data_IF_275359144055
#
_entry.id   IF_275359144055
#
_cell.length_a   1.000
_cell.length_b   1.000
_cell.length_c   1.000
_cell.angle_alpha   90.00
_cell.angle_beta   90.00
_cell.angle_gamma   90.00
#
_symmetry.space_group_name_H-M   'P 1'
#
loop_
_entity.id
_entity.type
_entity.pdbx_description
1 polymer ?
#
# COMPACT_ATOMS: atom_id res chain seq x y z
N UNK A 1 21.42 42.74 19.94
CA UNK A 1 20.31 43.30 20.77
C UNK A 1 20.14 42.33 22.13
N UNK A 2 20.75 43.06 23.56
CA UNK A 2 20.37 42.22 24.21
C UNK A 2 19.06 42.49 25.27
N UNK A 3 18.65 41.78 25.91
CA UNK A 3 17.79 42.03 26.99
C UNK A 3 17.23 40.83 27.42
N UNK A 4 17.12 40.27 28.28
CA UNK A 4 17.66 40.30 30.08
C UNK A 4 17.16 39.10 30.52
N UNK A 5 18.00 38.13 31.40
CA UNK A 5 17.36 37.72 32.59
C UNK A 5 16.50 38.22 33.67
N UNK A 6 16.16 37.80 34.57
CA UNK A 6 15.34 38.23 35.61
C UNK A 6 15.11 36.44 36.79
N UNK A 7 16.43 36.39 37.65
CA UNK A 7 16.30 35.93 38.59
C UNK A 7 15.42 36.42 39.90
N UNK A 8 15.20 35.72 41.10
CA UNK A 8 15.06 35.52 42.33
C UNK A 8 14.07 35.26 42.60
N UNK A 9 13.84 33.15 43.53
CA UNK A 9 14.47 33.25 44.81
C UNK A 9 13.42 33.14 45.61
N UNK A 10 13.86 31.81 46.21
CA UNK A 10 14.08 31.74 47.90
C UNK A 10 13.66 30.44 48.38
N UNK A 11 14.48 29.55 49.25
CA UNK A 11 14.45 28.58 50.03
C UNK A 11 13.21 28.11 50.80
N UNK A 12 13.05 27.33 50.94
CA UNK A 12 12.68 26.13 52.46
C UNK A 12 13.33 25.03 52.07
N UNK A 13 14.74 24.74 52.84
CA UNK A 13 15.28 23.37 53.52
C UNK A 13 13.88 22.74 54.98
N UNK A 14 13.43 21.81 54.61
CA UNK A 14 12.62 21.40 55.96
C UNK A 14 13.59 19.74 56.06
N UNK A 15 14.49 19.24 56.62
CA UNK A 15 15.51 18.25 57.22
C UNK A 15 14.43 17.60 58.21
N UNK A 16 14.07 16.74 58.42
CA UNK A 16 13.05 15.97 59.82
C UNK A 16 13.48 14.44 59.57
N UNK A 17 14.77 13.98 60.34
CA UNK A 17 14.40 12.67 60.46
C UNK A 17 13.62 12.21 61.33
N UNK A 18 12.96 10.93 60.94
CA UNK A 18 12.74 9.75 62.53
C UNK A 18 12.85 8.16 61.61
N UNK A 19 13.81 7.84 62.55
CA UNK A 19 13.85 6.12 61.99
C UNK A 19 12.55 5.53 62.31
N UNK A 20 12.49 4.55 61.68
CA UNK A 20 11.88 3.39 61.97
C UNK A 20 11.73 1.77 61.68
N UNK A 21 11.52 0.82 62.10
CA UNK A 21 12.17 -0.53 61.92
C UNK A 21 11.63 -1.39 61.56
N UNK A 22 11.86 -2.62 60.85
CA UNK A 22 11.48 -4.07 60.74
C UNK A 22 10.44 -4.18 59.79
N UNK A 23 9.93 -4.77 59.02
CA UNK A 23 9.08 -5.83 58.27
C UNK A 23 9.71 -7.14 57.96
N UNK A 24 9.83 -7.50 58.64
CA UNK A 24 10.06 -9.27 58.16
C UNK A 24 9.28 -10.31 57.81
N UNK A 25 8.76 -9.91 56.54
CA UNK A 25 7.80 -11.09 55.41
C UNK A 25 8.27 -11.67 54.59
N UNK A 26 8.78 -12.88 54.74
CA UNK A 26 8.65 -14.13 53.83
C UNK A 26 7.94 -13.59 52.40
N UNK A 27 8.97 -14.72 51.33
CA UNK A 27 8.59 -15.53 50.60
C UNK A 27 8.63 -15.28 48.94
N UNK A 28 9.49 -15.62 48.56
CA UNK A 28 9.09 -15.48 47.23
C UNK A 28 10.44 -14.93 46.24
N UNK A 29 11.80 -15.76 46.45
CA UNK A 29 12.44 -16.19 45.29
C UNK A 29 11.52 -17.30 44.26
N UNK A 30 11.15 -15.83 43.15
CA UNK A 30 10.69 -16.63 42.02
C UNK A 30 11.42 -17.30 41.64
N UNK A 31 11.38 -18.77 41.53
CA UNK A 31 12.15 -19.81 41.27
C UNK A 31 12.57 -19.25 39.70
N UNK A 32 13.81 -18.78 38.87
CA UNK A 32 13.72 -19.20 37.75
C UNK A 32 13.44 -20.31 36.97
N UNK A 33 11.94 -20.49 36.67
CA UNK A 33 12.03 -21.27 35.81
C UNK A 33 12.74 -20.50 34.42
N UNK A 34 13.74 -21.49 33.74
CA UNK A 34 13.78 -21.51 33.04
C UNK A 34 13.12 -22.34 31.78
N UNK A 35 12.19 -21.70 31.82
CA UNK A 35 11.39 -21.51 30.23
C UNK A 35 12.34 -21.04 29.54
N UNK A 36 12.38 -21.69 28.55
CA UNK A 36 13.26 -21.60 27.39
C UNK A 36 12.82 -19.54 26.53
N UNK A 37 13.22 -18.63 26.82
CA UNK A 37 12.77 -17.42 26.73
C UNK A 37 13.31 -16.96 25.71
N UNK A 38 11.95 -17.61 25.03
CA UNK A 38 11.67 -17.25 23.30
C UNK A 38 12.23 -15.76 23.78
N UNK A 39 13.08 -15.16 23.21
CA UNK A 39 13.35 -13.80 23.04
C UNK A 39 11.94 -13.25 22.33
N UNK A 40 10.92 -12.15 22.55
CA UNK A 40 10.55 -12.01 21.82
C UNK A 40 10.70 -10.94 20.59
N UNK A 41 10.00 -11.38 19.29
CA UNK A 41 10.34 -10.96 17.74
C UNK A 41 9.89 -9.60 17.93
N UNK A 42 11.03 -8.87 17.86
CA UNK A 42 11.40 -7.41 18.11
C UNK A 42 11.11 -6.90 18.59
N UNK A 43 11.92 -5.72 19.56
CA UNK A 43 10.91 -4.81 20.52
C UNK A 43 9.85 -3.83 20.17
N UNK A 44 8.38 -3.79 20.70
CA UNK A 44 7.46 -2.80 21.14
C UNK A 44 7.78 -1.63 21.56
N UNK A 45 7.24 -0.82 20.38
CA UNK A 45 7.99 0.39 21.04
C UNK A 45 6.30 1.32 21.33
N UNK A 46 6.53 2.14 21.84
CA UNK A 46 5.35 3.16 22.33
C UNK A 46 4.53 3.75 21.63
N UNK A 47 5.26 4.21 19.97
CA UNK A 47 4.43 4.77 18.84
C UNK A 47 3.49 3.69 18.24
N UNK A 48 2.37 3.97 17.67
CA UNK A 48 1.15 3.38 17.29
C UNK A 48 1.11 4.39 16.13
N UNK A 49 -0.18 3.57 15.46
CA UNK A 49 -0.60 3.70 13.95
C UNK A 49 -2.01 4.48 14.38
N UNK A 50 -2.90 4.86 13.21
CA UNK A 50 -3.97 6.02 13.89
C UNK A 50 -5.23 4.88 14.38
N UNK A 51 -4.89 3.38 14.20
CA UNK A 51 -5.60 2.53 14.61
C UNK A 51 -5.55 2.02 16.02
N UNK A 52 -4.22 2.82 16.44
CA UNK A 52 -3.71 2.09 18.22
C UNK A 52 -2.92 1.30 18.14
N UNK A 53 -2.81 0.56 17.08
CA UNK A 53 -1.75 -0.24 16.75
C UNK A 53 -0.13 -0.03 16.95
N UNK A 54 0.25 -0.66 17.99
CA UNK A 54 1.79 -0.45 18.44
C UNK A 54 2.85 -0.80 17.52
N UNK A 55 4.01 -0.23 17.37
CA UNK A 55 4.89 -0.56 16.97
C UNK A 55 5.65 -1.60 17.25
N UNK A 56 5.99 -3.03 16.45
CA UNK A 56 6.94 -3.76 16.64
C UNK A 56 8.20 -3.64 15.81
N UNK A 57 9.50 -2.79 16.24
CA UNK A 57 10.82 -2.67 15.61
C UNK A 57 11.49 -4.34 15.57
N UNK A 58 12.23 -3.96 14.08
CA UNK A 58 12.63 -5.16 14.02
C UNK A 58 14.22 -4.75 13.36
N UNK A 59 15.36 -5.40 13.53
CA UNK A 59 16.38 -4.91 12.70
C UNK A 59 16.78 -4.88 11.25
N UNK A 60 16.60 -3.74 10.63
CA UNK A 60 16.71 -3.49 9.55
C UNK A 60 16.84 -4.41 8.41
N UNK A 61 17.99 -5.01 8.65
CA UNK A 61 18.84 -6.56 8.22
C UNK A 61 17.70 -7.67 7.65
N UNK A 62 17.24 -7.89 8.81
CA UNK A 62 15.68 -8.60 9.18
C UNK A 62 14.08 -8.49 8.42
N UNK A 63 14.44 -6.98 8.26
CA UNK A 63 13.05 -6.36 8.15
C UNK A 63 11.96 -7.01 6.43
N UNK A 64 10.83 -6.80 6.98
CA UNK A 64 10.00 -7.19 5.62
C UNK A 64 10.34 -6.23 5.02
N UNK A 65 9.74 -6.33 3.48
CA UNK A 65 9.63 -5.31 3.07
C UNK A 65 7.91 -5.46 2.09
N UNK A 66 6.96 -4.68 1.53
CA UNK A 66 6.27 -4.51 0.88
C UNK A 66 6.63 -3.48 -0.56
N UNK A 67 5.72 -3.63 -1.42
CA UNK A 67 5.98 -2.93 -2.26
C UNK A 67 4.53 -2.92 -3.13
N UNK A 68 3.44 -1.84 -3.53
CA UNK A 68 2.03 -1.86 -4.22
C UNK A 68 2.15 -1.46 -5.58
N UNK A 69 1.65 -2.16 -6.50
CA UNK A 69 0.82 -1.74 -7.64
C UNK A 69 -0.39 -2.13 -7.45
N UNK A 70 -0.98 -0.88 -8.38
CA UNK A 70 -2.80 -0.87 -8.99
C UNK A 70 -2.89 -0.84 -10.48
N UNK A 71 -3.59 -1.26 -11.28
CA UNK A 71 -3.67 -1.37 -11.97
C UNK A 71 -5.39 -0.81 -12.76
N UNK A 72 -5.68 -0.82 -13.27
CA UNK A 72 -7.26 -0.41 -13.56
C UNK A 72 -7.70 -1.66 -14.32
N UNK A 73 -9.09 -2.05 -14.52
CA UNK A 73 -9.78 -3.03 -15.01
C UNK A 73 -10.72 -2.02 -15.50
N UNK A 74 -11.50 -3.11 -17.01
CA UNK A 74 -12.13 -2.66 -17.64
C UNK A 74 -13.85 -2.37 -17.13
N UNK A 75 -13.66 -3.13 -15.81
CA UNK A 75 -15.03 -3.18 -15.17
C UNK A 75 -15.28 -1.70 -13.94
N UNK A 76 -14.31 -0.82 -14.32
CA UNK A 76 -14.16 -0.03 -13.10
C UNK A 76 -13.24 -0.37 -11.72
N UNK A 77 -13.48 -1.68 -11.82
CA UNK A 77 -12.56 -2.09 -10.35
C UNK A 77 -10.99 -1.91 -10.86
N UNK A 78 -10.20 -2.04 -9.36
CA UNK A 78 -8.95 -1.73 -9.99
C UNK A 78 -8.00 -3.37 -9.00
N UNK A 79 -7.65 -3.90 -9.51
CA UNK A 79 -6.00 -4.78 -9.42
C UNK A 79 -5.15 -4.21 -8.72
N UNK A 80 -5.18 -4.46 -7.27
CA UNK A 80 -3.74 -4.53 -6.17
C UNK A 80 -3.34 -5.72 -6.12
N UNK A 81 -1.52 -5.55 -6.44
CA UNK A 81 -0.93 -6.06 -6.13
C UNK A 81 0.73 -6.20 -5.83
N UNK A 82 0.58 -6.44 -4.10
CA UNK A 82 1.76 -6.32 -3.54
C UNK A 82 3.00 -7.61 -3.84
N UNK A 83 4.03 -7.06 -3.81
CA UNK A 83 5.30 -7.55 -3.78
C UNK A 83 5.99 -7.45 -2.59
N UNK A 84 6.40 -8.81 -1.87
CA UNK A 84 6.78 -8.58 -0.76
C UNK A 84 8.26 -9.59 -0.85
N UNK A 85 9.12 -9.14 0.35
CA UNK A 85 10.56 -9.42 0.37
C UNK A 85 10.93 -9.82 1.87
N UNK A 86 11.04 -11.34 2.49
CA UNK A 86 11.07 -11.03 3.91
C UNK A 86 9.92 -11.63 4.92
N UNK A 87 9.02 -11.29 4.12
CA UNK A 87 7.45 -11.53 4.59
C UNK A 87 6.60 -13.00 3.98
N UNK A 88 5.86 -13.12 4.89
CA UNK A 88 4.90 -14.74 4.61
C UNK A 88 3.58 -14.05 4.84
N UNK A 89 2.68 -14.35 4.16
CA UNK A 89 0.93 -14.02 4.21
C UNK A 89 0.61 -15.57 5.31
N UNK A 90 -0.03 -15.11 6.80
CA UNK A 90 -0.38 -16.12 7.22
C UNK A 90 -1.77 -16.36 6.81
N UNK A 91 -2.13 -17.71 7.00
CA UNK A 91 -3.52 -18.25 6.89
C UNK A 91 -4.53 -18.09 7.72
N UNK A 92 -5.88 -18.33 7.51
CA UNK A 92 -6.94 -17.99 7.87
C UNK A 92 -6.61 -19.25 9.53
N UNK A 93 -7.05 -18.52 10.66
CA UNK A 93 -6.64 -19.35 11.72
C UNK A 93 -5.66 -19.13 12.44
N UNK A 94 -4.42 -19.03 11.81
CA UNK A 94 -3.29 -18.57 12.47
C UNK A 94 -3.26 -18.10 13.59
N UNK A 95 -2.77 -18.53 14.78
CA UNK A 95 -2.78 -17.75 16.47
C UNK A 95 -1.71 -16.87 15.95
N UNK A 96 -2.78 -15.43 17.18
CA UNK A 96 -2.11 -14.37 17.35
C UNK A 96 -1.16 -14.27 18.27
N UNK A 97 0.06 -14.32 17.36
CA UNK A 97 1.63 -14.58 17.91
C UNK A 97 2.33 -13.84 16.82
N UNK A 98 3.18 -13.31 17.45
CA UNK A 98 4.04 -12.50 16.40
C UNK A 98 5.40 -13.53 15.82
N UNK A 99 5.70 -13.91 14.61
CA UNK A 99 6.35 -14.91 14.35
C UNK A 99 7.55 -13.69 13.09
N UNK A 100 8.41 -13.43 13.25
CA UNK A 100 9.50 -12.70 12.62
C UNK A 100 9.08 -12.57 10.71
N UNK A 101 8.47 -11.60 9.99
CA UNK A 101 8.32 -11.73 8.69
C UNK A 101 7.18 -12.31 8.58
N UNK A 102 6.11 -12.12 9.44
CA UNK A 102 5.27 -13.40 8.88
C UNK A 102 3.69 -12.36 9.60
N UNK A 103 2.84 -12.18 8.26
CA UNK A 103 1.57 -11.92 9.31
C UNK A 103 0.47 -11.28 8.14
N UNK A 104 -0.12 -10.26 8.32
CA UNK A 104 -1.19 -9.56 7.06
C UNK A 104 -0.68 -8.29 6.52
N UNK A 105 -1.05 -8.24 5.59
CA UNK A 105 -0.29 -7.10 5.02
C UNK A 105 -2.20 -6.20 5.18
N UNK A 106 -2.50 -5.37 5.91
CA UNK A 106 -3.87 -4.26 5.73
C UNK A 106 -3.42 -3.14 4.81
N UNK A 107 -4.55 -2.92 4.09
CA UNK A 107 -4.93 -1.90 2.99
C UNK A 107 -5.40 -0.80 3.13
N UNK A 108 -5.34 0.31 2.87
CA UNK A 108 -6.19 1.41 3.27
C UNK A 108 -6.40 2.41 2.09
N UNK A 109 -7.43 3.36 1.81
CA UNK A 109 -8.01 4.18 1.15
C UNK A 109 -7.55 5.34 1.81
N UNK A 110 -7.04 6.35 1.46
CA UNK A 110 -6.57 7.71 2.04
C UNK A 110 -7.06 7.41 3.79
N UNK A 111 -6.00 6.54 4.61
CA UNK A 111 -6.08 6.40 5.40
C UNK A 111 -7.31 5.77 6.52
N UNK A 112 -8.46 5.11 5.69
CA UNK A 112 -9.21 4.45 6.17
C UNK A 112 -9.12 2.80 5.66
N UNK A 113 -9.39 1.99 6.85
CA UNK A 113 -8.47 0.53 6.63
C UNK A 113 -10.05 -0.05 5.78
N UNK A 114 -9.70 -0.73 4.59
CA UNK A 114 -10.61 -1.35 3.80
C UNK A 114 -10.64 -2.79 3.70
N UNK A 115 -9.52 -3.53 3.96
CA UNK A 115 -9.14 -4.62 3.39
C UNK A 115 -8.14 -5.24 4.39
N UNK A 116 -8.11 -6.60 5.24
CA UNK A 116 -7.08 -6.90 5.69
C UNK A 116 -6.44 -8.67 4.62
N UNK A 117 -5.63 -8.34 4.23
CA UNK A 117 -5.01 -9.52 3.09
C UNK A 117 -3.71 -10.59 3.89
N UNK A 118 -4.37 -11.23 3.35
CA UNK A 118 -3.71 -13.26 3.65
C UNK A 118 -2.94 -13.53 1.88
N UNK A 119 -2.93 -12.60 1.19
CA UNK A 119 -2.37 -13.18 0.07
C UNK A 119 -1.89 -11.70 -0.84
N UNK A 120 -1.07 -11.56 -1.76
CA UNK A 120 -0.53 -10.38 -2.32
C UNK A 120 -1.67 -10.08 -3.40
N UNK A 121 -2.51 -10.89 -3.72
CA UNK A 121 -3.68 -9.87 -5.04
C UNK A 121 -5.01 -9.56 -3.73
N UNK A 122 -5.51 -8.23 -4.89
CA UNK A 122 -6.36 -7.77 -3.83
C UNK A 122 -7.08 -7.55 -5.11
N UNK A 123 -8.60 -7.89 -5.57
CA UNK A 123 -9.78 -6.45 -6.34
C UNK A 123 -10.84 -5.68 -5.54
N UNK A 124 -10.33 -4.49 -5.74
CA UNK A 124 -10.99 -3.41 -5.45
C UNK A 124 -12.05 -2.88 -5.99
N UNK A 125 -13.25 -2.89 -5.58
CA UNK A 125 -14.16 -2.43 -6.21
C UNK A 125 -14.30 -1.35 -6.89
N UNK A 126 -15.15 -0.15 -7.27
CA UNK A 126 -15.37 0.86 -7.99
C UNK A 126 -15.80 1.37 -6.99
N UNK A 127 -16.41 0.94 -6.41
CA UNK A 127 -17.55 1.80 -5.32
C UNK A 127 -17.06 2.06 -3.93
N UNK A 128 -15.95 1.76 -3.94
CA UNK A 128 -14.88 2.32 -2.71
C UNK A 128 -13.65 3.44 -2.92
N UNK A 129 -14.20 3.63 -4.61
CA UNK A 129 -13.10 4.59 -4.66
C UNK A 129 -13.66 6.07 -5.16
N UNK A 130 -13.94 7.07 -4.34
CA UNK A 130 -14.77 7.87 -5.12
C UNK A 130 -13.99 8.82 -5.98
N UNK A 131 -14.85 9.38 -6.50
CA UNK A 131 -13.99 10.53 -7.94
C UNK A 131 -13.20 11.14 -7.30
N UNK A 132 -11.71 11.13 -8.12
CA UNK A 132 -10.59 11.89 -8.16
C UNK A 132 -9.09 10.83 -7.59
N UNK A 133 -8.34 11.20 -7.30
CA UNK A 133 -7.28 10.82 -6.80
C UNK A 133 -6.88 10.60 -5.41
N UNK A 134 -7.28 9.33 -4.96
CA UNK A 134 -6.57 8.83 -3.60
C UNK A 134 -5.46 7.91 -3.79
N UNK A 135 -4.72 7.64 -2.32
CA UNK A 135 -3.88 7.50 -2.36
C UNK A 135 -4.34 5.71 -1.33
N UNK A 136 -3.81 4.97 -2.06
CA UNK A 136 -3.81 3.48 -1.69
C UNK A 136 -2.76 2.62 -0.86
N UNK A 137 -2.44 2.77 0.58
CA UNK A 137 -1.52 2.37 1.05
C UNK A 137 -1.32 0.95 1.88
N UNK A 138 -0.48 -0.14 1.58
CA UNK A 138 -0.07 -1.36 2.36
C UNK A 138 0.56 -0.76 3.20
N UNK A 139 0.14 -1.45 4.54
CA UNK A 139 0.99 -1.77 5.47
C UNK A 139 1.08 -3.28 6.57
N UNK A 140 2.44 -3.77 6.65
CA UNK A 140 2.49 -4.98 7.31
C UNK A 140 1.89 -4.84 8.72
N UNK A 141 1.65 -6.19 8.85
CA UNK A 141 1.37 -6.16 10.31
C UNK A 141 1.67 -7.98 10.98
N UNK A 142 1.87 -7.99 12.01
CA UNK A 142 2.43 -9.32 12.93
C UNK A 142 1.00 -9.07 13.28
N UNK A 143 0.88 -11.30 13.49
CA UNK A 143 -0.61 -11.91 13.51
C UNK A 143 -0.86 -11.18 15.03
N UNK A 144 0.00 -10.75 15.76
CA UNK A 144 -0.43 -10.28 17.21
C UNK A 144 -1.99 -8.92 16.58
N UNK A 145 -1.82 -8.36 16.15
CA UNK A 145 -1.84 -7.15 15.12
C UNK A 145 -0.90 -6.01 15.01
N UNK A 146 0.31 -6.28 16.07
CA UNK A 146 1.15 -4.64 15.98
C UNK A 146 1.39 -4.70 14.49
N UNK A 147 2.06 -3.43 14.45
CA UNK A 147 2.59 -3.08 13.53
C UNK A 147 3.89 -3.36 13.12
N UNK A 148 4.42 -3.81 11.80
CA UNK A 148 5.86 -4.21 11.40
C UNK A 148 6.84 -2.88 11.19
N UNK A 149 7.64 -2.42 12.12
CA UNK A 149 8.58 -1.58 11.64
C UNK A 149 10.03 -1.71 11.71
N UNK A 150 10.30 -0.13 11.15
CA UNK A 150 12.28 -0.26 10.93
C UNK A 150 12.41 1.20 11.31
N UNK A 151 13.54 1.34 12.22
CA UNK A 151 14.35 2.29 12.68
C UNK A 151 12.66 3.47 13.00
N UNK A 152 11.80 3.26 13.75
CA UNK A 152 10.59 3.51 14.41
C UNK A 152 9.28 3.94 13.31
N UNK A 153 9.49 3.21 12.63
CA UNK A 153 8.59 3.94 10.86
C UNK A 153 7.89 2.35 10.24
N UNK A 154 6.79 2.70 10.30
CA UNK A 154 5.72 2.01 9.84
C UNK A 154 6.65 0.81 8.67
N UNK A 155 6.50 -0.37 8.25
CA UNK A 155 6.96 -0.83 6.92
C UNK A 155 5.67 -1.27 5.73
N UNK A 156 5.55 0.15 5.25
CA UNK A 156 4.30 -0.11 4.27
C UNK A 156 4.70 0.86 2.90
N UNK A 157 4.04 0.69 1.88
CA UNK A 157 3.91 1.33 0.42
C UNK A 157 2.81 1.75 0.07
N UNK A 158 2.95 2.93 -0.60
CA UNK A 158 1.29 3.96 -1.37
C UNK A 158 1.35 3.72 -2.59
N UNK A 159 0.56 3.80 -3.67
CA UNK A 159 -0.23 4.10 -4.77
C UNK A 159 -0.50 5.03 -4.43
N UNK A 160 -0.78 6.09 -6.14
CA UNK A 160 -1.94 6.95 -6.05
C UNK A 160 -2.73 5.77 -7.35
N UNK A 161 -4.20 6.18 -6.64
CA UNK A 161 -5.51 5.80 -7.73
C UNK A 161 -6.62 7.24 -7.99
N UNK A 162 -6.36 7.05 -9.74
CA UNK A 162 -7.60 8.16 -9.99
C UNK A 162 -8.53 7.76 -10.94
N UNK A 163 -9.77 7.90 -10.08
CA UNK A 163 -11.45 7.48 -10.61
C UNK A 163 -11.90 8.28 -11.04
N UNK A 164 -11.64 8.57 -12.26
CA UNK A 164 -12.99 8.94 -13.11
C UNK A 164 -14.08 8.78 -13.56
N UNK A 165 -14.92 9.34 -14.05
CA UNK A 165 -15.91 9.26 -14.57
C UNK A 165 -15.83 7.84 -15.97
N UNK A 166 -16.61 6.79 -15.84
CA UNK A 166 -16.78 5.95 -16.89
C UNK A 166 -17.18 6.74 -18.41
N UNK A 167 -16.63 7.29 -19.01
CA UNK A 167 -17.28 7.92 -20.25
C UNK A 167 -17.82 6.61 -20.63
N UNK A 168 -19.31 6.86 -20.75
CA UNK A 168 -20.20 5.75 -21.25
C UNK A 168 -19.53 5.53 -22.55
N UNK A 169 -18.73 4.66 -23.18
CA UNK A 169 -18.34 3.96 -23.96
C UNK A 169 -19.33 3.83 -25.23
N UNK A 170 -19.99 4.82 -25.79
CA UNK A 170 -21.01 4.63 -27.12
C UNK A 170 -20.76 3.05 -27.29
N UNK A 171 -21.84 2.54 -27.51
CA UNK A 171 -21.49 1.12 -28.38
C UNK A 171 -21.96 1.27 -29.80
N UNK A 172 -20.49 0.77 -30.46
CA UNK A 172 -20.13 1.16 -31.75
C UNK A 172 -20.88 2.14 -32.83
N UNK A 173 -19.60 2.89 -33.16
CA UNK A 173 -19.96 3.52 -34.49
C UNK A 173 -18.80 2.62 -35.40
N UNK A 174 -19.99 1.84 -36.07
CA UNK A 174 -19.44 0.75 -36.96
C UNK A 174 -19.17 1.94 -37.92
N UNK A 175 -17.65 1.49 -38.65
CA UNK A 175 -17.40 2.39 -39.94
C UNK A 175 -18.10 2.61 -40.81
N UNK A 176 -19.30 2.93 -41.10
CA UNK A 176 -20.37 2.41 -42.58
C UNK A 176 -19.29 3.27 -43.56
N UNK A 177 -18.85 2.11 -44.26
CA UNK A 177 -17.57 2.32 -45.88
C UNK A 177 -19.03 3.51 -46.50
N UNK A 178 -19.29 4.53 -46.40
CA UNK A 178 -19.64 5.40 -47.22
C UNK A 178 -18.67 5.65 -48.77
N UNK A 179 -19.51 4.61 -49.85
CA UNK A 179 -18.54 4.32 -51.03
C UNK A 179 -18.56 5.98 -52.04
N UNK A 180 -17.14 6.69 -52.09
CA UNK A 180 -17.47 7.73 -52.64
C UNK A 180 -17.52 7.12 -53.89
N UNK A 181 -19.02 7.67 -54.65
CA UNK A 181 -19.47 7.15 -56.07
C UNK A 181 -18.79 8.41 -56.37
N UNK A 182 -17.51 8.50 -56.98
CA UNK A 182 -17.22 9.78 -58.01
C UNK A 182 -17.91 9.99 -59.13
N UNK A 183 -19.04 10.31 -59.47
CA UNK A 183 -20.07 10.81 -60.83
C UNK A 183 -18.68 11.73 -61.82
N UNK A 184 -18.28 11.49 -62.96
CA UNK A 184 -17.23 11.87 -64.06
C UNK A 184 -17.28 11.34 -65.37
N UNK A 185 -18.07 10.87 -66.28
CA UNK A 185 -17.33 11.26 -67.36
C UNK A 185 -18.83 11.04 -68.24
N UNK A 186 -19.66 12.00 -68.75
CA UNK A 186 -20.34 11.63 -69.88
C UNK A 186 -19.28 11.39 -71.38
N UNK A 187 -19.29 10.72 -71.57
CA UNK A 187 -18.66 10.47 -73.03
C UNK A 187 -19.67 11.49 -74.32
N UNK A 188 -18.94 10.68 -75.64
CA UNK A 188 -18.61 11.20 -77.16
C UNK A 188 -18.38 12.52 -77.84
N UNK A 189 -17.08 12.50 -78.03
CA UNK A 189 -17.05 13.18 -79.20
C UNK A 189 -16.01 12.11 -80.39
N UNK A 190 -16.48 12.17 -81.42
CA UNK A 190 -15.85 11.43 -82.32
C UNK A 190 -14.65 11.90 -82.92
N UNK A 191 -13.85 11.11 -83.37
CA UNK A 191 -12.87 10.90 -85.06
C UNK A 191 -11.46 11.07 -84.84
N UNK A 192 -10.93 10.18 -85.66
CA UNK A 192 -9.28 10.25 -85.95
C UNK A 192 -8.20 8.87 -86.09
N UNK A 193 -8.80 8.51 -86.85
CA UNK A 193 -8.14 7.27 -87.77
C UNK A 193 -6.55 7.38 -87.60
N UNK A 194 -5.57 6.31 -87.27
CA UNK A 194 -4.13 5.99 -87.31
C UNK A 194 -4.21 4.60 -87.16
N UNK A 195 -3.63 3.79 -87.73
CA UNK A 195 -3.13 2.22 -87.66
C UNK A 195 -2.28 2.35 -87.54
N UNK A 196 -1.45 1.10 -86.98
CA UNK A 196 -0.86 0.00 -86.46
C UNK A 196 0.68 0.12 -86.48
N UNK A 197 1.11 -0.29 -85.32
CA UNK A 197 2.17 -1.39 -85.55
C UNK A 197 3.20 -1.56 -84.17
N UNK A 198 3.27 -3.06 -84.12
CA UNK A 198 5.12 -3.69 -83.09
C UNK A 198 4.66 -3.97 -81.99
N UNK A 199 4.30 -4.57 -81.26
CA UNK A 199 5.33 -6.10 -80.53
C UNK A 199 5.99 -5.42 -79.90
N UNK A 200 5.87 -6.47 -78.56
CA UNK A 200 7.13 -6.16 -77.42
C UNK A 200 6.80 -7.44 -76.23
N UNK A 201 6.99 -8.71 -76.30
CA UNK A 201 7.08 -9.58 -74.86
C UNK A 201 8.33 -9.60 -74.35
N UNK A 202 8.31 -9.69 -73.32
CA UNK A 202 9.27 -11.03 -72.21
C UNK A 202 9.05 -9.84 -70.58
N UNK A 203 9.08 -10.44 -69.80
CA UNK A 203 9.55 -11.95 -68.96
C UNK A 203 10.62 -10.79 -68.40
#
# INVERSE_FOLDING_TARGET
MSWTRALLAALAVCVLLLTGSVGCGSGGTQEQRNGESVSPVGELLDDADEEGRLYREVDKDEAPEVGIEVQPNSDDSWDVRLTVRGFRFSPAGTKEMPVAGQGLAHLYLDGRLIARLRAPEHRLPAELVPRGTHHVTARLYADDGTVWAVDGEPIESTADITASEAGSAAPGASPSRTASVSAGATGVRTGGQGSPDRAGKAS
#
